data_IF_689471799756
#
_entry.id   IF_689471799756
#
_cell.length_a   1.000
_cell.length_b   1.000
_cell.length_c   1.000
_cell.angle_alpha   90.00
_cell.angle_beta   90.00
_cell.angle_gamma   90.00
#
_symmetry.space_group_name_H-M   'P 1'
#
loop_
_entity.id
_entity.type
_entity.pdbx_description
1 polymer ?
#
# COMPACT_ATOMS: atom_id res chain seq x y z
N UNK A 1 -8.55 -18.34 10.49
CA UNK A 1 -7.90 -18.10 11.42
C UNK A 1 -8.83 -17.91 12.89
N UNK A 2 -9.05 -18.59 13.73
CA UNK A 2 -9.78 -18.29 14.96
C UNK A 2 -10.18 -16.39 15.46
N UNK A 3 -10.98 -16.07 15.26
CA UNK A 3 -11.13 -14.69 16.04
C UNK A 3 -10.17 -13.99 17.04
N UNK A 4 -9.78 -14.70 17.92
CA UNK A 4 -9.23 -14.74 19.16
C UNK A 4 -7.68 -14.71 18.57
N UNK A 5 -7.01 -15.26 18.02
CA UNK A 5 -5.80 -14.75 17.44
C UNK A 5 -5.79 -13.33 16.63
N UNK A 6 -6.47 -13.71 16.13
CA UNK A 6 -6.19 -12.12 15.11
C UNK A 6 -6.44 -10.92 16.15
N UNK A 7 -7.55 -10.92 16.81
CA UNK A 7 -7.48 -10.03 17.99
C UNK A 7 -6.31 -9.81 18.55
N UNK A 8 -5.56 -10.77 19.16
CA UNK A 8 -4.16 -10.92 19.45
C UNK A 8 -3.05 -10.18 18.90
N UNK A 9 -2.77 -10.44 17.62
CA UNK A 9 -1.85 -9.91 16.57
C UNK A 9 -2.58 -8.21 16.49
N UNK A 10 -3.90 -7.55 16.36
CA UNK A 10 -4.54 -6.32 16.45
C UNK A 10 -3.58 -5.47 17.44
N UNK A 11 -3.76 -6.34 18.78
CA UNK A 11 -3.59 -5.80 20.30
C UNK A 11 -1.85 -5.70 20.07
N UNK A 12 -1.04 -6.23 19.36
CA UNK A 12 0.36 -6.16 19.36
C UNK A 12 0.56 -5.35 18.74
N UNK A 13 0.01 -5.59 17.50
CA UNK A 13 0.71 -4.58 16.48
C UNK A 13 0.02 -3.05 16.87
N UNK A 14 -0.97 -2.59 17.42
CA UNK A 14 -1.26 -1.19 18.45
C UNK A 14 -0.06 -0.86 19.53
N UNK A 15 -0.01 -1.79 20.43
CA UNK A 15 1.34 -1.54 21.19
C UNK A 15 2.27 -1.42 20.54
N UNK A 16 3.16 -1.89 20.04
CA UNK A 16 4.50 -1.43 19.03
C UNK A 16 4.30 -0.41 18.25
N UNK A 17 3.31 0.05 17.38
CA UNK A 17 3.14 1.20 16.68
C UNK A 17 2.93 2.31 17.87
N UNK A 18 2.22 2.46 19.18
CA UNK A 18 1.93 3.31 20.18
C UNK A 18 3.61 3.72 21.03
N UNK A 19 4.22 2.32 20.83
CA UNK A 19 5.91 2.57 21.42
C UNK A 19 6.95 3.17 20.62
N UNK A 20 6.57 2.39 19.35
CA UNK A 20 7.96 3.07 18.32
C UNK A 20 7.70 3.94 17.31
N UNK A 21 6.16 3.97 17.15
CA UNK A 21 5.56 5.27 15.82
C UNK A 21 5.56 6.60 16.59
N UNK A 22 4.05 6.33 17.43
CA UNK A 22 3.20 7.45 17.74
C UNK A 22 4.06 8.45 18.44
N UNK A 23 5.03 8.39 19.41
CA UNK A 23 6.31 9.22 20.12
C UNK A 23 7.24 10.24 19.32
N UNK A 24 7.35 9.74 18.17
CA UNK A 24 7.56 10.55 16.67
C UNK A 24 7.20 10.84 15.51
N UNK A 25 6.21 9.93 15.49
CA UNK A 25 5.11 10.67 14.45
C UNK A 25 5.32 11.69 13.79
N UNK A 26 5.02 13.05 14.62
CA UNK A 26 4.50 14.42 14.36
C UNK A 26 6.29 14.93 13.46
N UNK A 27 6.87 14.25 14.26
CA UNK A 27 8.45 14.87 13.66
C UNK A 27 8.56 14.64 12.54
N UNK A 28 8.31 13.35 12.14
CA UNK A 28 8.84 12.60 10.85
C UNK A 28 7.75 13.11 9.69
N UNK A 29 6.66 13.40 10.00
CA UNK A 29 5.49 14.21 9.49
C UNK A 29 5.67 15.51 8.78
N UNK A 30 6.81 16.18 9.89
CA UNK A 30 7.07 17.85 9.62
C UNK A 30 8.15 17.74 9.00
N UNK A 31 9.00 16.73 9.28
CA UNK A 31 10.09 16.33 8.33
C UNK A 31 10.13 15.76 6.43
N UNK A 32 8.59 15.42 6.51
CA UNK A 32 8.37 14.52 5.20
C UNK A 32 9.13 13.27 5.10
N UNK A 33 9.80 12.81 6.33
CA UNK A 33 10.47 11.19 5.98
C UNK A 33 10.79 10.84 6.83
N UNK A 34 11.00 9.01 6.61
CA UNK A 34 11.18 8.37 7.89
C UNK A 34 12.15 7.91 7.61
N UNK A 35 13.23 7.48 9.06
CA UNK A 35 14.19 7.04 9.55
C UNK A 35 14.42 5.43 9.01
N UNK A 36 15.71 5.29 8.17
CA UNK A 36 15.29 3.53 8.11
C UNK A 36 15.30 2.51 9.14
N UNK A 37 15.78 3.08 10.01
CA UNK A 37 15.79 2.52 11.06
C UNK A 37 14.60 1.73 11.69
N UNK A 38 13.48 2.75 11.54
CA UNK A 38 12.31 1.89 12.15
C UNK A 38 12.08 0.62 11.31
N UNK A 39 12.50 0.23 9.91
CA UNK A 39 11.69 -1.10 9.56
C UNK A 39 12.55 -1.80 10.19
N UNK A 40 13.47 -2.28 10.53
CA UNK A 40 14.43 -2.80 11.39
C UNK A 40 13.88 -3.09 12.84
N UNK A 41 13.21 -1.93 13.06
CA UNK A 41 12.44 -2.06 14.52
C UNK A 41 11.05 -2.62 14.47
N UNK A 42 10.96 -2.65 12.80
CA UNK A 42 9.39 -2.96 12.71
C UNK A 42 9.48 -4.56 12.42
N UNK A 43 10.62 -5.02 12.01
CA UNK A 43 11.05 -6.74 11.93
C UNK A 43 11.57 -7.00 13.30
N UNK A 44 12.06 -6.52 13.91
CA UNK A 44 12.41 -6.90 15.34
C UNK A 44 10.95 -7.14 16.18
N UNK A 45 10.12 -6.42 16.09
CA UNK A 45 8.73 -6.52 16.72
C UNK A 45 8.04 -7.55 15.76
N UNK A 46 8.41 -8.43 14.94
CA UNK A 46 7.67 -9.65 14.46
C UNK A 46 6.40 -8.87 13.26
N UNK A 47 6.77 -7.47 13.27
CA UNK A 47 5.05 -7.31 11.84
C UNK A 47 5.58 -6.80 10.98
N UNK A 48 6.78 -7.49 10.11
CA UNK A 48 7.16 -7.32 8.47
C UNK A 48 6.60 -8.66 8.34
N UNK A 49 5.92 -8.68 7.15
CA UNK A 49 5.80 -9.78 5.87
C UNK A 49 5.51 -11.02 6.98
N UNK A 50 4.81 -11.09 7.98
CA UNK A 50 3.89 -11.78 9.07
C UNK A 50 3.21 -13.39 8.27
N UNK A 51 2.82 -12.80 7.38
CA UNK A 51 2.39 -14.26 6.48
C UNK A 51 3.11 -15.02 5.64
N UNK A 52 4.50 -14.60 5.65
CA UNK A 52 5.55 -15.28 4.80
C UNK A 52 6.11 -16.80 5.56
N UNK A 53 5.99 -17.62 4.91
CA UNK A 53 6.93 -19.29 5.56
C UNK A 53 7.30 -18.68 6.84
N UNK A 54 7.44 -19.48 7.99
CA UNK A 54 8.08 -20.08 8.57
C UNK A 54 9.75 -20.19 8.66
N UNK A 55 9.85 -20.86 7.54
CA UNK A 55 11.58 -21.41 7.10
C UNK A 55 12.17 -19.53 6.44
N UNK A 56 11.15 -18.42 6.80
CA UNK A 56 12.14 -17.32 5.94
C UNK A 56 12.41 -16.78 7.40
N UNK A 57 11.81 -16.67 8.37
CA UNK A 57 12.25 -16.55 9.55
C UNK A 57 10.57 -15.42 10.17
N UNK A 58 9.92 -15.43 9.11
CA UNK A 58 8.40 -15.28 9.35
C UNK A 58 7.35 -16.11 10.52
N UNK A 59 6.32 -15.46 10.22
CA UNK A 59 5.48 -16.05 11.92
C UNK A 59 4.78 -17.22 10.56
N UNK A 60 4.34 -17.13 9.77
CA UNK A 60 3.89 -18.15 8.62
C UNK A 60 2.17 -17.81 8.92
N UNK A 61 1.51 -16.41 9.55
CA UNK A 61 0.35 -16.21 9.60
C UNK A 61 -0.49 -16.47 8.35
N UNK A 62 -1.74 -16.17 9.02
CA UNK A 62 -3.06 -15.71 7.68
C UNK A 62 -2.64 -14.97 7.44
N UNK A 63 -2.89 -14.35 6.03
CA UNK A 63 -2.78 -13.14 5.41
C UNK A 63 -3.68 -11.98 5.79
N UNK A 64 -4.57 -12.62 6.33
CA UNK A 64 -5.82 -11.31 7.56
C UNK A 64 -4.71 -10.46 8.38
N UNK A 65 -3.34 -11.62 8.62
CA UNK A 65 -2.62 -10.89 10.16
C UNK A 65 -1.79 -9.61 9.25
N UNK A 66 -1.27 -9.75 8.11
CA UNK A 66 -0.90 -8.48 7.41
C UNK A 66 -2.19 -7.76 7.05
N UNK A 67 -3.08 -7.35 6.43
CA UNK A 67 -4.36 -6.42 6.42
C UNK A 67 -4.24 -6.00 7.66
N UNK A 68 -4.54 -6.64 9.26
CA UNK A 68 -5.03 -6.09 10.44
C UNK A 68 -3.84 -5.39 10.64
N UNK A 69 -3.06 -5.59 10.52
CA UNK A 69 -1.58 -4.47 10.95
C UNK A 69 -1.60 -2.86 9.75
N UNK A 70 -1.91 -3.18 8.70
CA UNK A 70 -2.07 -2.36 7.47
C UNK A 70 -3.29 -1.17 7.97
N UNK A 71 -4.02 -2.06 8.77
CA UNK A 71 -5.89 -1.54 9.40
C UNK A 71 -5.47 -0.53 10.42
N UNK A 72 -4.60 -1.35 11.17
CA UNK A 72 -4.11 -0.27 13.19
C UNK A 72 -3.24 0.83 12.60
N UNK A 73 -2.39 1.09 11.45
CA UNK A 73 -1.43 1.66 11.28
C UNK A 73 -2.46 2.61 10.53
N UNK A 74 -3.16 2.97 9.50
CA UNK A 74 -4.21 3.42 9.17
C UNK A 74 -5.62 4.04 10.28
N UNK A 75 -6.05 3.61 11.06
CA UNK A 75 -6.49 3.73 12.15
C UNK A 75 -6.10 4.84 13.19
N UNK A 76 -4.72 4.73 13.32
CA UNK A 76 -3.84 5.34 14.40
C UNK A 76 -3.44 6.69 13.38
N UNK A 77 -3.91 6.99 11.93
CA UNK A 77 -3.45 8.02 11.41
C UNK A 77 -2.31 8.01 10.50
N UNK A 78 -1.08 6.81 10.70
CA UNK A 78 -0.35 6.63 9.90
C UNK A 78 -0.35 6.55 8.41
N UNK A 79 -0.95 6.85 7.74
CA UNK A 79 -1.04 6.63 6.52
C UNK A 79 -0.03 6.68 5.62
N UNK A 80 0.84 7.40 5.56
CA UNK A 80 2.64 7.17 4.90
C UNK A 80 3.01 6.14 5.23
N UNK A 81 3.16 5.67 6.87
CA UNK A 81 4.21 4.35 6.91
C UNK A 81 3.21 3.13 6.45
N UNK A 82 1.92 3.11 6.50
CA UNK A 82 1.04 2.18 6.49
C UNK A 82 1.20 2.45 4.75
N UNK A 83 1.13 2.83 3.93
CA UNK A 83 1.38 2.65 2.32
C UNK A 83 2.92 1.98 2.27
N UNK A 84 4.29 2.72 2.94
CA UNK A 84 5.43 1.80 2.55
C UNK A 84 4.92 0.51 3.32
N UNK A 85 4.66 0.50 4.18
CA UNK A 85 4.54 -1.47 4.82
C UNK A 85 3.84 -1.91 3.71
N UNK A 86 2.83 -1.25 3.31
CA UNK A 86 1.98 -1.67 2.11
C UNK A 86 2.58 -2.41 0.80
N UNK A 87 3.53 -1.82 0.49
CA UNK A 87 4.42 -2.29 -1.12
C UNK A 87 5.29 -3.31 -0.59
N UNK A 88 6.08 -3.16 1.33
CA UNK A 88 7.46 -4.03 1.48
C UNK A 88 6.11 -5.77 1.54
N UNK A 89 5.42 -5.79 2.64
CA UNK A 89 4.49 -6.87 3.34
C UNK A 89 3.85 -7.21 2.75
N UNK A 90 2.66 -6.51 1.97
CA UNK A 90 1.61 -6.86 1.52
C UNK A 90 1.74 -7.18 -0.21
N UNK A 91 2.66 -6.31 -0.93
CA UNK A 91 3.09 -6.85 -2.06
C UNK A 91 4.95 -7.24 -2.65
N UNK A 92 5.35 -6.74 -2.22
CA UNK A 92 6.44 -7.33 -2.64
C UNK A 92 7.20 -8.33 -2.00
N UNK A 93 7.18 -8.73 -1.11
CA UNK A 93 7.46 -10.25 -0.14
C UNK A 93 5.82 -11.05 -1.07
N UNK A 94 4.99 -11.37 -1.33
CA UNK A 94 4.69 -11.85 -1.98
C UNK A 94 4.72 -12.30 -3.14
N UNK A 95 5.27 -11.62 -3.99
CA UNK A 95 5.62 -11.71 -5.44
C UNK A 95 6.52 -12.70 -5.20
N UNK A 96 7.78 -12.64 -4.82
CA UNK A 96 9.12 -13.27 -4.17
C UNK A 96 8.71 -14.68 -3.57
N UNK A 97 7.53 -14.85 -2.93
CA UNK A 97 7.29 -16.08 -2.27
C UNK A 97 6.48 -16.80 -3.45
N UNK A 98 5.38 -16.00 -4.03
CA UNK A 98 5.29 -17.12 -5.12
C UNK A 98 5.81 -17.61 -6.37
N UNK A 99 6.20 -16.27 -6.70
CA UNK A 99 7.16 -16.42 -7.96
C UNK A 99 8.33 -16.90 -8.24
N UNK A 100 9.45 -16.46 -7.14
CA UNK A 100 10.52 -16.60 -7.02
C UNK A 100 11.23 -17.84 -7.09
N UNK A 101 12.11 -18.57 -7.37
CA UNK A 101 12.83 -19.56 -6.93
C UNK A 101 13.37 -19.19 -5.46
N UNK A 102 14.00 -20.96 -5.63
CA UNK A 102 14.14 -21.30 -4.23
C UNK A 102 15.30 -20.19 -3.37
N UNK A 103 16.07 -19.93 -4.56
CA UNK A 103 17.34 -19.32 -4.15
C UNK A 103 16.81 -17.66 -4.05
N UNK A 104 15.75 -17.24 -4.89
CA UNK A 104 15.88 -15.97 -4.67
C UNK A 104 14.68 -15.70 -3.17
N UNK A 105 14.08 -16.24 -2.43
CA UNK A 105 13.65 -16.51 -1.40
C UNK A 105 14.15 -16.50 -0.33
N UNK A 106 15.12 -17.94 -0.18
CA UNK A 106 16.22 -17.95 0.51
C UNK A 106 17.23 -16.70 0.62
N UNK A 107 17.62 -16.17 -0.14
CA UNK A 107 18.61 -14.39 -0.33
C UNK A 107 17.85 -12.67 0.66
N UNK A 108 16.23 -12.89 -0.43
CA UNK A 108 15.54 -11.62 -0.03
C UNK A 108 14.61 -12.18 1.20
N UNK A 109 13.47 -12.84 1.05
CA UNK A 109 12.49 -13.16 2.56
C UNK A 109 12.82 -12.91 3.67
N UNK A 110 13.88 -13.69 4.39
CA UNK A 110 14.77 -13.55 5.65
C UNK A 110 15.03 -12.28 6.10
N UNK A 111 15.53 -11.53 4.81
CA UNK A 111 16.30 -10.11 5.04
C UNK A 111 14.97 -8.95 5.33
N UNK A 112 14.07 -9.30 4.24
CA UNK A 112 12.69 -8.06 4.50
C UNK A 112 11.99 -8.75 5.95
N UNK A 113 12.00 -9.78 5.93
CA UNK A 113 11.71 -10.18 7.73
C UNK A 113 12.13 -8.97 8.52
N UNK A 114 13.01 -9.11 8.70
CA UNK A 114 14.06 -8.78 9.52
C UNK A 114 14.17 -7.02 9.21
N UNK A 115 13.55 -6.67 8.30
CA UNK A 115 13.54 -5.08 7.81
C UNK A 115 14.99 -4.73 7.65
N UNK A 116 16.05 -5.81 7.14
CA UNK A 116 17.25 -5.25 6.83
C UNK A 116 17.45 -4.65 5.30
N UNK A 117 16.16 -5.52 4.43
CA UNK A 117 16.04 -5.30 2.83
C UNK A 117 14.27 -4.69 3.10
N UNK A 118 14.56 -3.49 2.20
CA UNK A 118 13.55 -2.50 2.36
C UNK A 118 12.86 -3.07 1.02
N UNK A 119 11.56 -3.18 0.44
CA UNK A 119 11.15 -3.52 -0.95
C UNK A 119 10.26 -2.27 -1.49
N UNK A 120 10.71 -2.40 -2.74
CA UNK A 120 9.67 -1.23 -3.74
C UNK A 120 9.33 -1.96 -4.64
N UNK A 121 8.00 -1.90 -5.45
CA UNK A 121 7.58 -2.08 -7.09
C UNK A 121 7.48 -1.07 -7.89
N UNK A 122 8.09 -0.88 -9.24
CA UNK A 122 8.73 -0.32 -10.32
C UNK A 122 7.87 -0.42 -10.90
N UNK A 123 6.66 -0.30 -11.58
CA UNK A 123 5.70 -0.13 -12.86
C UNK A 123 5.56 0.89 -13.37
N UNK A 124 5.10 2.30 -12.94
CA UNK A 124 4.96 3.17 -13.16
C UNK A 124 5.80 4.17 -13.88
N UNK A 125 5.77 4.72 -15.12
CA UNK A 125 6.60 5.78 -16.13
C UNK A 125 5.82 7.04 -16.21
N UNK A 126 6.68 7.94 -16.59
CA UNK A 126 6.41 9.00 -16.71
C UNK A 126 5.64 8.82 -17.70
N UNK A 127 5.45 8.37 -18.83
CA UNK A 127 4.51 7.89 -19.92
C UNK A 127 3.78 6.50 -20.07
N UNK A 128 3.34 5.99 -18.67
CA UNK A 128 3.03 4.63 -18.68
C UNK A 128 2.22 4.74 -17.08
N UNK A 129 0.70 5.28 -17.06
CA UNK A 129 0.23 4.91 -15.72
C UNK A 129 -0.97 4.25 -15.43
N UNK A 130 -2.07 4.50 -15.94
CA UNK A 130 -3.35 3.57 -16.52
C UNK A 130 -3.11 2.52 -17.04
N UNK A 131 -2.20 3.19 -18.36
CA UNK A 131 -1.81 2.47 -19.78
C UNK A 131 -0.80 1.65 -18.94
N UNK A 132 -0.28 0.66 -18.43
CA UNK A 132 0.55 -0.12 -17.60
C UNK A 132 1.36 -0.63 -19.19
N UNK A 133 0.69 -0.73 -20.18
CA UNK A 133 0.93 -1.65 -21.95
C UNK A 133 1.78 -0.83 -22.04
N UNK A 134 2.18 0.55 -22.32
CA UNK A 134 2.67 2.03 -22.74
C UNK A 134 4.23 2.04 -22.35
N UNK A 135 5.11 1.02 -21.09
CA UNK A 135 5.80 0.94 -20.44
C UNK A 135 6.91 0.51 -21.43
N UNK A 136 8.20 1.89 -21.74
CA UNK A 136 9.29 2.00 -22.15
C UNK A 136 10.76 0.99 -21.65
N UNK A 137 10.88 0.91 -20.46
CA UNK A 137 12.13 0.22 -19.56
C UNK A 137 12.35 -1.34 -20.16
N UNK A 138 13.10 -1.28 -21.17
CA UNK A 138 13.72 -2.51 -21.14
C UNK A 138 14.59 -2.92 -20.52
N UNK A 139 14.72 -4.35 -20.85
CA UNK A 139 15.93 -5.58 -19.99
C UNK A 139 16.00 -6.45 -21.39
N UNK A 140 17.60 -5.93 -21.92
CA UNK A 140 18.07 -7.11 -23.69
C UNK A 140 19.21 -8.34 -22.65
N UNK A 141 18.94 -8.99 -23.07
CA UNK A 141 19.89 -10.33 -22.89
C UNK A 141 21.37 -9.74 -23.64
N UNK A 142 22.65 -9.90 -22.88
CA UNK A 142 24.08 -10.02 -23.17
C UNK A 142 24.56 -10.84 -22.94
N UNK A 143 24.93 -12.64 -23.33
CA UNK A 143 25.08 -13.57 -22.44
C UNK A 143 24.50 -13.80 -21.53
N UNK A 144 24.92 -14.40 -20.24
CA UNK A 144 24.21 -14.85 -19.37
C UNK A 144 23.36 -13.98 -18.53
N UNK A 145 23.50 -12.55 -19.18
CA UNK A 145 23.34 -11.11 -18.23
C UNK A 145 21.94 -10.54 -18.69
N UNK A 146 21.57 -9.81 -18.56
CA UNK A 146 20.74 -8.70 -18.91
C UNK A 146 20.93 -7.54 -18.62
N UNK A 147 20.60 -6.24 -19.86
CA UNK A 147 20.88 -5.29 -19.12
C UNK A 147 19.62 -4.20 -19.64
N UNK A 148 19.53 -3.48 -18.51
CA UNK A 148 18.46 -3.19 -18.05
C UNK A 148 18.45 -1.40 -18.35
N UNK A 149 17.50 -1.26 -19.19
CA UNK A 149 17.47 0.56 -19.20
C UNK A 149 16.27 1.12 -19.11
N UNK A 150 16.12 2.35 -18.97
CA UNK A 150 14.73 3.10 -18.52
C UNK A 150 15.02 4.01 -16.97
N UNK A 151 13.40 4.15 -16.66
CA UNK A 151 13.01 5.38 -16.11
C UNK A 151 11.69 4.90 -15.43
N UNK A 152 11.39 5.06 -14.15
CA UNK A 152 9.99 4.76 -13.29
C UNK A 152 9.92 5.83 -12.65
N UNK A 153 8.55 6.09 -12.19
CA UNK A 153 7.98 7.40 -11.39
C UNK A 153 7.09 6.86 -10.31
N UNK A 154 7.10 7.97 -9.45
CA UNK A 154 5.83 7.41 -8.25
C UNK A 154 6.49 6.03 -7.75
N UNK A 155 7.47 5.51 -7.46
CA UNK A 155 7.99 4.46 -6.61
C UNK A 155 8.06 4.49 -5.18
N UNK A 156 7.16 4.04 -4.52
CA UNK A 156 6.78 4.55 -3.18
C UNK A 156 8.17 3.51 -2.34
N UNK A 157 8.84 3.67 -1.72
CA UNK A 157 10.15 3.12 -1.02
C UNK A 157 11.54 3.59 -1.44
N UNK A 158 11.28 4.22 -2.51
CA UNK A 158 12.21 4.27 -3.83
C UNK A 158 13.48 5.01 -3.23
N UNK A 159 13.23 5.98 -2.67
CA UNK A 159 14.53 6.19 -1.92
C UNK A 159 15.31 5.79 -0.47
N UNK A 160 14.41 4.68 0.00
CA UNK A 160 14.96 3.68 0.65
C UNK A 160 15.42 2.14 0.30
N UNK A 161 14.48 1.78 -0.35
CA UNK A 161 14.54 0.20 -0.71
C UNK A 161 16.06 0.00 -1.15
N UNK A 162 16.40 -1.29 -1.22
CA UNK A 162 17.51 -1.92 -1.20
C UNK A 162 17.03 -2.50 -2.20
N UNK A 163 15.71 -3.39 -2.45
CA UNK A 163 15.21 -4.30 -3.64
C UNK A 163 14.35 -4.07 -4.30
N UNK A 164 14.13 -3.55 -5.22
CA UNK A 164 13.34 -2.95 -6.38
C UNK A 164 12.44 -4.34 -7.21
N UNK A 165 11.50 -4.64 -7.48
CA UNK A 165 10.60 -5.07 -8.85
C UNK A 165 10.36 -4.18 -9.30
N UNK A 166 11.15 -4.93 -10.85
CA UNK A 166 11.16 -3.48 -11.90
C UNK A 166 10.42 -4.69 -12.62
N UNK A 167 9.27 -3.66 -13.27
CA UNK A 167 8.55 -4.46 -14.60
C UNK A 167 9.16 -3.70 -15.99
N UNK A 168 9.94 -4.49 -16.62
CA UNK A 168 10.70 -4.67 -18.31
C UNK A 168 10.55 -5.18 -19.55
N UNK A 169 10.35 -4.22 -20.78
CA UNK A 169 9.89 -5.00 -21.84
C UNK A 169 11.35 -5.80 -22.24
N UNK A 170 11.18 -7.27 -22.13
CA UNK A 170 12.22 -8.23 -23.16
C UNK A 170 11.66 -8.25 -24.31
N UNK A 171 10.36 -8.43 -24.90
CA UNK A 171 10.09 -8.84 -26.35
C UNK A 171 9.35 -7.55 -26.75
N UNK A 172 9.83 -6.36 -27.46
CA UNK A 172 8.58 -5.44 -27.91
C UNK A 172 7.67 -5.95 -28.69
N UNK A 173 8.00 -6.96 -29.35
CA UNK A 173 7.00 -7.45 -30.65
C UNK A 173 5.63 -8.24 -29.58
N UNK A 174 6.05 -8.26 -28.79
CA UNK A 174 4.67 -9.00 -28.17
C UNK A 174 3.58 -8.07 -26.97
N UNK A 175 3.98 -6.74 -27.20
CA UNK A 175 3.22 -5.79 -26.54
C UNK A 175 3.29 -5.91 -24.85
N UNK A 176 2.13 -5.68 -23.95
CA UNK A 176 2.27 -5.86 -22.66
C UNK A 176 2.42 -7.32 -22.53
N UNK A 177 2.32 -8.82 -23.20
CA UNK A 177 3.06 -9.90 -23.26
C UNK A 177 4.19 -10.02 -23.38
N UNK A 178 5.03 -9.05 -23.25
CA UNK A 178 6.52 -9.02 -23.43
C UNK A 178 6.71 -8.51 -22.64
N UNK A 179 6.66 -8.45 -21.29
CA UNK A 179 7.02 -7.67 -20.13
C UNK A 179 6.92 -9.34 -19.42
N UNK A 180 8.34 -8.59 -18.05
CA UNK A 180 9.43 -9.18 -17.60
C UNK A 180 9.32 -8.57 -16.36
N UNK A 181 9.97 -9.23 -15.17
CA UNK A 181 9.89 -8.94 -13.72
C UNK A 181 11.36 -9.28 -13.37
N UNK A 182 11.75 -8.41 -12.51
CA UNK A 182 12.86 -8.44 -12.20
C UNK A 182 13.51 -7.70 -10.64
N UNK A 183 14.13 -8.71 -10.06
CA UNK A 183 14.52 -8.03 -8.59
C UNK A 183 15.69 -7.63 -8.48
N UNK A 184 16.12 -6.38 -9.08
CA UNK A 184 16.94 -5.27 -9.14
C UNK A 184 17.56 -4.62 -7.85
N UNK A 185 18.85 -5.49 -7.40
CA UNK A 185 19.33 -4.40 -6.45
C UNK A 185 19.84 -3.46 -6.63
N UNK A 186 19.53 -2.70 -5.87
CA UNK A 186 19.15 -1.23 -5.46
C UNK A 186 21.22 -0.78 -5.70
N UNK A 187 22.05 -1.57 -5.10
CA UNK A 187 23.19 -1.36 -5.50
C UNK A 187 24.02 -0.85 -6.47
N UNK A 188 23.41 -1.78 -7.50
CA UNK A 188 24.18 -2.01 -8.95
C UNK A 188 24.39 -0.51 -9.44
N UNK A 189 25.74 -1.05 -10.39
CA UNK A 189 26.32 0.36 -10.61
C UNK A 189 25.21 0.57 -12.53
N UNK A 190 24.82 1.80 -12.13
CA UNK A 190 23.89 2.39 -13.73
C UNK A 190 22.54 2.20 -12.79
N UNK A 191 22.05 2.11 -11.44
CA UNK A 191 20.78 2.55 -10.77
C UNK A 191 21.18 3.36 -10.14
N UNK A 192 19.85 4.76 -10.13
CA UNK A 192 20.25 6.19 -9.76
C UNK A 192 18.71 5.90 -9.19
N UNK A 193 18.81 7.11 -8.04
CA UNK A 193 17.42 7.22 -7.63
C UNK A 193 17.70 8.91 -8.01
N UNK A 194 16.58 9.72 -8.12
CA UNK A 194 16.12 10.51 -9.13
C UNK A 194 15.40 11.30 -7.32
N UNK A 195 14.98 12.49 -7.67
CA UNK A 195 14.19 12.89 -6.90
C UNK A 195 13.07 12.65 -5.66
N UNK A 196 13.60 12.35 -5.04
CA UNK A 196 11.70 12.12 -4.31
C UNK A 196 10.77 13.38 -4.18
N UNK A 197 9.43 13.19 -4.63
CA UNK A 197 8.64 13.58 -4.86
C UNK A 197 7.72 14.08 -3.69
N UNK A 198 7.81 15.37 -3.84
CA UNK A 198 6.97 16.21 -2.69
C UNK A 198 5.25 15.72 -2.87
N UNK A 199 4.48 15.48 -1.97
CA UNK A 199 3.04 15.06 -2.62
C UNK A 199 2.05 15.69 -1.37
N UNK A 200 0.99 15.78 -1.54
CA UNK A 200 -0.28 16.49 -1.13
C UNK A 200 -0.48 16.00 0.86
N UNK A 201 -0.30 14.70 0.33
CA UNK A 201 -0.10 14.35 1.68
C UNK A 201 0.41 12.58 1.89
N UNK A 202 0.61 11.84 2.90
CA UNK A 202 1.17 10.70 3.22
C UNK A 202 2.84 11.29 3.10
N UNK A 203 3.38 12.14 4.09
CA UNK A 203 4.67 12.99 3.53
C UNK A 203 5.89 11.89 4.34
N UNK A 204 5.27 11.02 5.35
CA UNK A 204 6.14 9.91 5.74
C UNK A 204 6.89 8.66 5.02
N UNK A 205 5.85 8.50 3.81
CA UNK A 205 6.11 7.69 3.00
C UNK A 205 6.75 8.54 1.96
N UNK A 206 8.10 7.99 1.18
CA UNK A 206 9.12 8.44 0.40
C UNK A 206 8.41 8.26 -1.17
N UNK A 207 8.48 8.62 -2.09
CA UNK A 207 8.18 8.40 -3.43
C UNK A 207 9.20 9.19 -3.98
N UNK A 208 9.76 8.26 -5.14
CA UNK A 208 10.70 8.66 -6.08
C UNK A 208 10.83 8.16 -7.52
N UNK A 209 11.53 9.26 -8.25
CA UNK A 209 12.04 8.48 -9.30
C UNK A 209 12.90 7.76 -9.08
N UNK A 210 13.16 6.47 -10.63
CA UNK A 210 14.19 5.82 -10.31
C UNK A 210 14.68 5.47 -11.53
N UNK A 211 16.10 5.43 -12.23
CA UNK A 211 16.85 5.35 -13.60
C UNK A 211 17.92 4.08 -13.61
N UNK A 212 17.26 3.92 -14.82
CA UNK A 212 18.45 2.69 -15.06
C UNK A 212 19.38 2.81 -16.45
N UNK A 213 20.64 2.80 -15.88
CA UNK A 213 21.52 2.99 -16.80
C UNK A 213 22.55 1.59 -16.85
N UNK A 214 22.35 1.24 -18.29
CA UNK A 214 23.21 0.16 -18.64
C UNK A 214 23.23 -1.12 -17.03
N UNK A 215 22.22 -1.18 -16.58
CA UNK A 215 22.50 -1.81 -14.93
C UNK A 215 22.37 -3.73 -15.58
N UNK A 216 23.29 -3.84 -14.93
CA UNK A 216 23.93 -5.65 -15.59
C UNK A 216 22.68 -6.09 -14.15
N UNK A 217 22.34 -7.19 -14.69
CA UNK A 217 21.32 -7.70 -14.03
C UNK A 217 21.83 -9.59 -14.17
N UNK A 218 22.14 -10.30 -13.13
CA UNK A 218 22.81 -11.56 -13.31
C UNK A 218 21.62 -12.53 -13.71
N UNK A 219 21.48 -13.85 -14.62
CA UNK A 219 20.44 -14.18 -14.96
C UNK A 219 19.43 -14.67 -14.09
N UNK A 220 19.74 -14.63 -12.25
CA UNK A 220 18.65 -15.45 -11.31
C UNK A 220 18.27 -13.96 -10.90
N UNK A 221 18.03 -12.66 -11.64
CA UNK A 221 17.23 -11.55 -10.96
C UNK A 221 15.81 -11.89 -11.88
N UNK A 222 15.84 -12.34 -12.76
CA UNK A 222 14.60 -12.30 -13.44
C UNK A 222 13.42 -13.74 -12.61
N UNK A 223 11.75 -12.58 -11.99
CA UNK A 223 11.46 -13.33 -11.26
C UNK A 223 10.12 -13.61 -11.64
N UNK A 224 9.98 -15.10 -11.79
CA UNK A 224 9.35 -15.92 -12.76
C UNK A 224 9.76 -16.55 -13.68
N UNK A 225 8.68 -16.59 -14.71
CA UNK A 225 9.10 -16.47 -16.45
C UNK A 225 9.33 -16.00 -16.96
N UNK A 226 10.48 -15.40 -17.72
CA UNK A 226 10.59 -14.29 -19.26
C UNK A 226 9.07 -14.26 -19.77
N UNK A 227 8.65 -12.92 -20.16
CA UNK A 227 7.47 -12.66 -20.77
C UNK A 227 6.23 -12.82 -20.00
N UNK A 228 6.36 -13.28 -18.61
CA UNK A 228 5.50 -13.17 -17.74
C UNK A 228 4.95 -12.43 -17.05
N UNK A 229 5.56 -11.23 -16.79
CA UNK A 229 5.79 -10.11 -15.77
C UNK A 229 4.23 -9.20 -15.82
N UNK A 230 3.64 -9.66 -16.68
CA UNK A 230 1.66 -8.91 -17.06
C UNK A 230 1.30 -9.73 -16.55
N UNK A 231 1.84 -11.03 -16.74
CA UNK A 231 0.37 -12.27 -16.23
C UNK A 231 0.68 -12.35 -14.34
N UNK A 232 1.70 -12.42 -14.00
CA UNK A 232 2.25 -12.01 -12.51
C UNK A 232 1.39 -11.21 -11.67
N UNK A 233 1.68 -9.43 -12.49
CA UNK A 233 1.02 -8.15 -11.62
C UNK A 233 -0.54 -8.60 -11.74
N UNK A 234 -1.08 -9.56 -13.11
CA UNK A 234 -2.30 -9.03 -12.50
C UNK A 234 -3.13 -10.48 -11.57
N UNK A 235 -2.49 -11.21 -11.57
CA UNK A 235 -2.84 -12.20 -10.17
C UNK A 235 -2.08 -11.42 -8.88
N UNK A 236 -1.42 -10.83 -8.95
CA UNK A 236 -0.97 -10.23 -7.68
C UNK A 236 -2.15 -9.10 -7.38
N UNK A 237 -3.00 -8.53 -8.07
CA UNK A 237 -3.54 -7.02 -8.11
C UNK A 237 -4.61 -7.69 -7.52
N UNK A 238 -5.73 -8.43 -6.84
CA UNK A 238 -6.40 -8.47 -5.98
C UNK A 238 -6.03 -9.09 -4.82
N UNK A 239 -5.03 -9.05 -4.35
CA UNK A 239 -3.86 -8.43 -2.71
C UNK A 239 -4.01 -7.38 -2.15
N UNK A 240 -3.35 -6.48 -3.67
CA UNK A 240 -3.06 -5.44 -3.45
C UNK A 240 -4.20 -4.22 -3.17
N UNK A 241 -5.21 -4.46 -3.90
CA UNK A 241 -6.13 -4.25 -4.05
C UNK A 241 -6.90 -3.97 -2.75
N UNK A 242 -7.06 -5.14 -2.26
CA UNK A 242 -7.70 -5.81 -0.58
C UNK A 242 -6.83 -4.59 0.50
N UNK A 243 -5.02 -4.79 0.34
CA UNK A 243 -4.92 -4.11 1.16
C UNK A 243 -4.79 -2.44 1.20
N UNK A 244 -5.36 -1.72 0.05
CA UNK A 244 -6.08 -0.44 -0.29
C UNK A 244 -7.10 -0.57 0.63
N UNK A 245 -8.15 -1.17 0.18
CA UNK A 245 -9.34 -1.07 0.45
C UNK A 245 -9.36 -1.04 2.54
N UNK A 246 -8.41 -2.14 2.70
CA UNK A 246 -8.38 -2.00 4.47
C UNK A 246 -7.74 -0.63 5.02
N UNK A 247 -6.98 -0.22 4.55
CA UNK A 247 -6.66 0.63 4.94
C UNK A 247 -6.95 2.10 4.72
N UNK A 248 -8.25 2.33 3.54
CA UNK A 248 -9.85 2.87 3.49
C UNK A 248 -10.31 2.30 4.23
N UNK A 249 -10.61 1.80 4.49
CA UNK A 249 -11.85 1.58 5.50
C UNK A 249 -11.24 2.39 7.20
N UNK A 250 -10.11 1.23 7.51
CA UNK A 250 -9.47 1.74 8.36
C UNK A 250 -9.46 3.34 9.12
N UNK A 251 -8.81 3.73 8.13
CA UNK A 251 -8.85 5.12 8.38
C UNK A 251 -9.88 5.57 8.43
N UNK A 252 -10.98 5.75 7.74
CA UNK A 252 -12.48 6.21 8.06
C UNK A 252 -12.92 5.71 9.08
N UNK A 253 -12.45 4.97 9.88
CA UNK A 253 -12.91 4.52 10.78
C UNK A 253 -11.91 5.76 12.58
N UNK A 254 -10.52 5.68 11.87
CA UNK A 254 -10.05 6.77 12.80
C UNK A 254 -10.65 8.23 12.38
N UNK A 255 -10.75 8.50 11.67
CA UNK A 255 -11.16 9.88 11.16
C UNK A 255 -12.53 9.72 12.29
N UNK A 256 -13.57 9.16 11.96
CA UNK A 256 -14.79 8.76 12.70
C UNK A 256 -14.78 8.99 13.67
N UNK A 257 -13.38 7.92 14.82
CA UNK A 257 -13.12 8.19 16.33
C UNK A 257 -12.91 9.63 16.44
N UNK A 258 -11.98 10.29 16.12
CA UNK A 258 -11.48 11.56 15.95
C UNK A 258 -12.39 12.70 15.92
N UNK A 259 -13.19 12.26 15.36
CA UNK A 259 -14.63 13.33 14.99
C UNK A 259 -15.76 13.44 16.29
N UNK A 260 -15.78 12.22 16.56
CA UNK A 260 -16.96 12.13 17.42
C UNK A 260 -15.89 12.73 18.62
N UNK A 261 -15.25 12.43 19.47
CA UNK A 261 -14.34 12.91 20.70
C UNK A 261 -14.35 14.69 20.30
N UNK A 262 -14.14 15.26 19.17
CA UNK A 262 -14.05 16.55 19.20
C UNK A 262 -15.01 16.99 19.24
N UNK A 263 -16.29 16.63 18.61
CA UNK A 263 -17.66 17.42 18.71
C UNK A 263 -18.66 17.26 20.15
N UNK A 264 -18.15 15.94 20.91
CA UNK A 264 -18.68 16.19 22.10
C UNK A 264 -18.19 17.10 23.03
N UNK A 265 -16.87 17.47 22.79
CA UNK A 265 -15.72 18.25 23.69
C UNK A 265 -15.98 20.04 23.15
N UNK A 266 -16.33 20.27 21.93
CA UNK A 266 -16.39 21.79 21.39
C UNK A 266 -17.56 21.95 21.74
N UNK A 267 -17.49 23.27 21.84
CA UNK A 267 -19.00 24.26 22.19
C UNK A 267 -19.08 24.91 21.23
N UNK A 268 -19.91 25.52 21.08
CA UNK A 268 -20.56 26.82 19.46
C UNK A 268 -22.40 26.74 20.68
N UNK A 269 -22.45 28.09 19.98
CA UNK A 269 -23.89 28.84 20.81
C UNK A 269 -24.55 27.93 22.05
N UNK A 270 -23.48 27.86 23.31
CA UNK A 270 -24.12 27.45 24.34
C UNK A 270 -23.75 26.07 24.74
N UNK A 271 -23.92 25.21 23.76
CA UNK A 271 -23.90 23.61 23.97
C UNK A 271 -22.46 22.99 22.89
N UNK A 272 -22.55 21.38 22.97
CA UNK A 272 -20.98 20.95 22.56
C UNK A 272 -21.94 20.90 20.90
N UNK A 273 -20.93 20.50 20.03
CA UNK A 273 -21.63 20.76 18.52
C UNK A 273 -22.03 19.35 18.22
N UNK A 274 -21.79 18.23 19.26
CA UNK A 274 -23.33 17.03 19.09
C UNK A 274 -24.31 17.09 18.94
N UNK A 275 -24.76 18.02 19.96
CA UNK A 275 -26.11 18.54 20.36
C UNK A 275 -26.97 19.18 19.21
N UNK A 276 -26.22 19.60 17.80
CA UNK A 276 -27.07 19.78 17.12
C UNK A 276 -27.61 18.70 15.92
N UNK A 277 -28.73 19.14 15.42
CA UNK A 277 -29.58 17.64 14.71
C UNK A 277 -28.18 16.97 13.54
N UNK A 278 -27.93 18.55 12.98
CA UNK A 278 -27.44 18.14 11.82
C UNK A 278 -25.79 17.13 12.34
N UNK A 279 -25.11 17.76 12.97
CA UNK A 279 -23.86 16.96 13.22
C UNK A 279 -24.30 15.55 13.76
N UNK A 280 -25.27 15.29 14.01
CA UNK A 280 -25.79 13.83 14.94
C UNK A 280 -26.30 13.17 13.27
N UNK A 281 -27.04 13.50 12.42
CA UNK A 281 -27.73 13.43 11.30
C UNK A 281 -25.80 12.85 10.14
N UNK A 282 -24.84 13.97 10.13
CA UNK A 282 -23.96 13.36 9.56
C UNK A 282 -22.83 12.25 9.61
N UNK A 283 -23.00 12.39 11.40
CA UNK A 283 -21.86 11.33 12.33
C UNK A 283 -23.06 9.95 11.99
N UNK A 284 -24.31 9.84 11.73
CA UNK A 284 -24.80 8.90 11.72
C UNK A 284 -24.66 7.97 10.01
N UNK A 285 -24.68 8.78 9.15
CA UNK A 285 -24.43 8.28 7.16
C UNK A 285 -23.24 8.00 7.37
N UNK A 286 -22.37 9.09 8.01
CA UNK A 286 -20.60 8.36 7.78
C UNK A 286 -20.59 6.95 8.49
N UNK A 287 -20.98 7.09 9.80
CA UNK A 287 -20.87 5.55 9.96
C UNK A 287 -21.72 4.42 9.30
N UNK A 288 -22.80 4.49 9.07
CA UNK A 288 -23.28 4.36 8.22
C UNK A 288 -22.84 3.50 7.03
N UNK A 289 -22.07 4.49 6.41
CA UNK A 289 -21.34 3.84 5.31
C UNK A 289 -19.73 3.06 5.06
N UNK A 290 -19.50 3.41 6.33
CA UNK A 290 -18.08 2.67 6.68
C UNK A 290 -18.59 1.08 7.13
N UNK A 291 -19.65 1.26 7.83
CA UNK A 291 -20.22 -0.09 8.14
C UNK A 291 -20.58 -1.17 6.94
N UNK A 292 -20.90 -0.18 5.60
CA UNK A 292 -21.20 -0.65 4.81
C UNK A 292 -19.71 -1.18 3.84
N UNK A 293 -19.30 -0.72 3.79
CA UNK A 293 -18.34 -0.73 3.43
C UNK A 293 -16.74 -2.05 4.03
N UNK A 294 -17.07 -2.05 5.99
CA UNK A 294 -16.38 -2.75 6.82
C UNK A 294 -16.73 -4.49 5.77
N UNK A 295 -18.30 -4.63 6.15
CA UNK A 295 -18.90 -5.60 5.77
C UNK A 295 -18.63 -6.41 4.00
N UNK A 296 -18.32 -5.66 3.34
CA UNK A 296 -17.93 -5.72 2.13
C UNK A 296 -16.18 -6.15 2.15
N UNK A 297 -15.23 -5.53 3.05
CA UNK A 297 -14.14 -5.53 2.93
C UNK A 297 -14.19 -7.00 4.10
N UNK A 298 -14.62 -7.69 5.12
CA UNK A 298 -14.43 -8.72 5.73
C UNK A 298 -14.91 -9.84 5.24
N UNK A 299 -16.03 -9.73 3.96
CA UNK A 299 -16.01 -10.63 2.83
C UNK A 299 -15.33 -11.14 1.92
N UNK A 300 -14.74 -9.93 1.72
CA UNK A 300 -13.61 -10.26 0.53
C UNK A 300 -12.39 -10.43 1.13
N UNK A 301 -12.07 -10.24 2.42
CA UNK A 301 -11.10 -11.03 3.36
C UNK A 301 -11.09 -12.15 3.33
N UNK A 302 -12.02 -12.74 3.84
CA UNK A 302 -12.88 -14.34 3.51
C UNK A 302 -12.63 -14.94 2.77
N UNK A 303 -13.08 -14.83 1.41
CA UNK A 303 -12.89 -15.00 0.04
C UNK A 303 -11.18 -15.20 -0.26
N UNK A 304 -10.59 -14.01 0.09
CA UNK A 304 -9.39 -14.01 -0.65
C UNK A 304 -7.98 -15.54 0.65
N UNK A 305 -8.97 -15.02 1.78
CA UNK A 305 -8.26 -16.53 2.59
C UNK A 305 -8.63 -18.14 2.07
N UNK A 306 -9.95 -18.05 1.34
CA UNK A 306 -10.36 -19.43 0.77
C UNK A 306 -10.04 -19.50 -0.89
N UNK A 307 -9.17 -18.27 -1.27
CA UNK A 307 -8.74 -18.48 -2.60
C UNK A 307 -9.47 -18.29 -3.97
N UNK A 308 -10.79 -17.71 -3.09
CA UNK A 308 -11.79 -17.34 -3.97
C UNK A 308 -12.18 -15.78 -4.55
N UNK A 309 -11.66 -14.71 -4.20
CA UNK A 309 -11.27 -13.50 -3.92
C UNK A 309 -11.34 -13.21 -5.75
N UNK A 310 -12.43 -12.60 -6.30
CA UNK A 310 -12.17 -12.34 -7.81
C UNK A 310 -11.61 -11.43 -8.40
N UNK A 311 -11.26 -10.63 -9.48
CA UNK A 311 -10.72 -9.24 -9.86
C UNK A 311 -11.99 -8.22 -9.58
N UNK A 312 -12.90 -8.51 -10.19
CA UNK A 312 -14.11 -8.17 -10.04
C UNK A 312 -14.63 -7.82 -8.43
N UNK A 313 -14.73 -8.45 -7.64
CA UNK A 313 -14.73 -8.43 -5.80
C UNK A 313 -13.63 -7.35 -5.38
N UNK A 314 -12.78 -7.60 -5.63
CA UNK A 314 -11.37 -6.65 -5.55
C UNK A 314 -11.13 -5.33 -6.66
N UNK A 315 -12.31 -5.32 -7.36
CA UNK A 315 -12.28 -4.04 -7.97
C UNK A 315 -13.37 -3.03 -7.29
N UNK A 316 -14.54 -3.80 -7.38
CA UNK A 316 -15.46 -3.34 -6.72
C UNK A 316 -15.29 -2.91 -5.38
N UNK A 317 -14.83 -3.47 -4.17
CA UNK A 317 -13.97 -3.33 -3.09
C UNK A 317 -13.10 -2.13 -2.65
N UNK A 318 -12.29 -1.80 -3.84
CA UNK A 318 -11.12 -1.05 -3.93
C UNK A 318 -12.04 0.86 -4.55
N UNK A 319 -12.84 0.24 -5.37
CA UNK A 319 -14.01 1.98 -5.70
C UNK A 319 -14.19 2.14 -4.83
N UNK A 320 -15.31 1.18 -3.63
CA UNK A 320 -16.33 1.35 -3.32
C UNK A 320 -15.30 2.48 -1.44
N UNK A 321 -14.69 1.31 -0.95
CA UNK A 321 -13.98 2.01 -0.08
C UNK A 321 -13.02 3.19 -0.23
N UNK A 322 -12.56 3.43 -1.32
CA UNK A 322 -11.46 4.67 -1.35
C UNK A 322 -12.54 6.06 -2.11
N UNK A 323 -13.71 5.77 -1.90
CA UNK A 323 -14.42 7.29 -2.64
C UNK A 323 -15.28 7.34 -1.51
N UNK A 324 -15.51 5.89 -0.08
CA UNK A 324 -16.22 6.36 0.90
C UNK A 324 -15.06 7.28 1.69
N UNK A 325 -13.85 6.59 1.82
CA UNK A 325 -12.75 6.91 2.64
C UNK A 325 -12.91 8.81 1.93
N UNK A 326 -12.69 9.05 1.54
CA UNK A 326 -12.73 10.29 0.83
C UNK A 326 -13.95 10.91 1.34
N UNK A 327 -14.95 10.56 0.82
CA UNK A 327 -16.28 11.19 1.21
C UNK A 327 -16.50 11.31 3.10
N UNK A 328 -16.38 10.15 3.54
CA UNK A 328 -16.48 10.53 5.27
C UNK A 328 -15.66 11.57 5.66
N UNK A 329 -14.56 11.43 5.44
CA UNK A 329 -13.39 12.01 5.86
C UNK A 329 -13.64 13.67 5.90
N UNK A 330 -14.28 13.90 4.73
CA UNK A 330 -14.17 15.17 4.12
C UNK A 330 -15.93 15.74 4.98
N UNK A 331 -16.37 15.08 5.43
CA UNK A 331 -17.72 15.68 6.38
C UNK A 331 -17.11 15.40 7.87
N UNK A 332 -16.20 14.34 8.11
CA UNK A 332 -15.63 14.73 9.53
C UNK A 332 -14.74 15.88 9.18
N UNK A 333 -14.10 16.22 8.60
CA UNK A 333 -13.28 17.52 8.67
C UNK A 333 -14.08 19.05 8.49
N UNK A 334 -15.39 19.08 8.23
CA UNK A 334 -15.86 19.73 7.91
C UNK A 334 -16.47 20.18 9.57
N UNK A 335 -17.01 19.42 10.34
CA UNK A 335 -17.20 19.20 11.44
C UNK A 335 -16.33 19.83 12.57
N UNK A 336 -14.69 19.76 11.96
CA UNK A 336 -13.77 20.50 12.92
C UNK A 336 -13.58 22.10 12.62
N UNK A 337 -14.31 22.75 11.26
CA UNK A 337 -14.84 24.12 11.32
C UNK A 337 -13.18 24.51 10.65
N UNK A 338 -13.00 25.74 11.23
CA UNK A 338 -11.48 26.33 10.75
C UNK A 338 -10.18 25.47 11.64
N UNK A 339 -10.03 24.78 12.04
CA UNK A 339 -9.32 24.37 12.77
C UNK A 339 -8.99 22.75 11.99
N UNK A 340 -10.21 22.04 11.27
CA UNK A 340 -9.85 21.34 10.26
C UNK A 340 -9.09 21.63 9.20
N UNK A 341 -8.57 22.71 8.84
CA UNK A 341 -7.82 23.39 7.69
C UNK A 341 -6.48 23.44 8.08
N UNK A 342 -6.11 23.27 9.70
CA UNK A 342 -5.10 23.16 9.71
C UNK A 342 -4.37 22.52 10.22
N UNK A 343 -2.85 22.09 9.98
CA UNK A 343 -1.77 20.85 9.55
C UNK A 343 -1.47 20.64 11.32
N UNK A 344 -2.32 21.18 12.46
CA UNK A 344 -1.99 20.75 13.96
C UNK A 344 -3.19 19.66 13.79
N UNK A 345 -4.15 19.93 13.81
CA UNK A 345 -5.34 18.70 13.75
C UNK A 345 -5.11 17.62 12.81
N UNK A 346 -5.08 16.32 13.07
CA UNK A 346 -4.90 15.31 12.31
C UNK A 346 -5.89 14.77 11.54
N UNK A 347 -7.01 15.42 11.71
CA UNK A 347 -7.69 14.92 10.85
C UNK A 347 -7.71 15.96 8.95
N UNK A 348 -6.84 17.12 8.78
CA UNK A 348 -6.27 17.46 7.82
C UNK A 348 -5.54 16.55 7.14
N UNK A 349 -4.68 15.55 7.87
CA UNK A 349 -3.66 14.69 7.67
C UNK A 349 -4.34 13.74 6.82
N UNK A 350 -5.23 12.97 7.84
CA UNK A 350 -6.34 11.95 7.27
C UNK A 350 -6.66 12.15 5.57
N UNK A 351 -7.72 13.65 5.60
CA UNK A 351 -7.82 13.93 4.62
C UNK A 351 -6.98 13.82 2.78
N UNK A 352 -6.26 14.60 3.81
CA UNK A 352 -4.80 14.41 2.42
C UNK A 352 -4.21 13.23 2.17
N UNK A 353 -3.98 12.50 2.96
CA UNK A 353 -3.71 11.04 2.53
C UNK A 353 -4.73 10.35 2.42
N UNK A 354 -6.02 10.46 2.08
CA UNK A 354 -6.86 9.66 1.76
C UNK A 354 -6.94 10.17 0.13
N UNK A 355 -6.71 11.04 -0.46
CA UNK A 355 -6.75 11.01 -1.78
C UNK A 355 -5.91 10.43 -3.12
N UNK A 356 -5.34 10.12 -2.38
CA UNK A 356 -3.98 8.98 -3.31
C UNK A 356 -4.66 8.24 -3.61
N UNK A 357 -5.62 7.49 -2.58
CA UNK A 357 -6.18 6.05 -3.16
C UNK A 357 -7.11 5.82 -4.01
N UNK A 358 -7.13 6.52 -4.10
CA UNK A 358 -8.33 6.74 -5.44
C UNK A 358 -7.71 7.09 -6.74
N UNK A 359 -6.66 6.84 -6.43
CA UNK A 359 -5.27 7.42 -7.90
C UNK A 359 -4.23 5.59 -7.94
N UNK A 360 -3.62 5.36 -6.61
CA UNK A 360 -3.31 4.08 -6.94
C UNK A 360 -3.74 2.76 -6.91
N UNK A 361 -2.78 1.85 -7.38
CA UNK A 361 -3.31 0.80 -6.98
C UNK A 361 -4.51 0.50 -8.45
N UNK A 362 -4.61 1.30 -9.78
CA UNK A 362 -5.76 1.60 -10.43
C UNK A 362 -6.42 2.54 -10.03
N UNK A 363 -7.10 3.84 -11.17
CA UNK A 363 -7.88 4.96 -10.44
C UNK A 363 -8.96 4.33 -10.19
N UNK A 364 -10.21 5.03 -9.90
CA UNK A 364 -11.73 4.80 -9.60
C UNK A 364 -11.98 4.18 -10.89
N UNK A 365 -12.00 5.01 -12.25
CA UNK A 365 -11.89 4.95 -13.73
C UNK A 365 -11.81 3.57 -13.83
N UNK A 366 -10.41 3.10 -14.20
CA UNK A 366 -10.19 1.61 -13.92
C UNK A 366 -11.08 0.68 -13.56
N UNK A 367 -10.86 0.67 -12.37
CA UNK A 367 -11.91 0.15 -11.31
C UNK A 367 -13.49 0.02 -11.59
N UNK A 368 -14.03 0.94 -12.38
CA UNK A 368 -15.34 1.32 -12.86
C UNK A 368 -15.42 0.15 -14.41
N UNK A 369 -14.26 0.16 -14.96
CA UNK A 369 -14.12 0.16 -16.15
C UNK A 369 -13.97 -1.91 -16.22
N UNK A 370 -13.12 -2.02 -14.89
CA UNK A 370 -13.20 -3.47 -14.87
C UNK A 370 -14.53 -4.21 -14.28
N UNK A 371 -14.93 -3.60 -13.18
CA UNK A 371 -15.89 -3.86 -13.12
C UNK A 371 -17.64 -3.85 -14.44
N UNK A 372 -17.26 -2.67 -14.98
CA UNK A 372 -18.16 -2.80 -16.63
C UNK A 372 -17.88 -3.89 -17.14
N UNK A 373 -16.22 -4.32 -17.78
CA UNK A 373 -16.18 -5.07 -18.67
C UNK A 373 -16.87 -6.88 -17.60
N UNK A 374 -16.52 -7.22 -17.01
CA UNK A 374 -16.83 -7.97 -16.11
C UNK A 374 -18.08 -8.50 -16.18
N UNK A 375 -19.31 -7.67 -16.23
CA UNK A 375 -20.81 -7.17 -16.48
C UNK A 375 -21.23 -7.63 -17.26
N UNK A 376 -20.63 -6.76 -18.75
CA UNK A 376 -21.13 -6.98 -20.20
C UNK A 376 -20.24 -8.16 -21.06
N UNK A 377 -19.36 -8.81 -20.59
CA UNK A 377 -18.84 -9.81 -21.07
C UNK A 377 -17.87 -9.45 -22.60
N UNK A 378 -17.68 -8.59 -22.02
CA UNK A 378 -16.25 -7.98 -22.60
C UNK A 378 -14.34 -7.78 -22.33
#
# INVERSE_FOLDING_TARGET
>A
MQNEELTLFRDMARRAMEQEIAPHFEAWEAAHALPRELWNTLGAAGLLCPDMPEEYGAAGADPQVTFAILEEMSRMGFGGIATGYSIHSNIVAPYINNFGTEEQKNHWLPRMVSGEVLGALAMTEPGAGSDVQSIRTNAVRDGDEWVLNGSKIFITNGMLAELVIVAAITDPGKGAKGTSLFLVDASLPGFERGKKIEKLGQHTSDTAELFFQDVRLPANALLGEENKGFVIMMTELPRERLGIAAQAVAAAEGALELTVNYVLERKAFGQTIASFQNTRFKLAEVKTEIALNRAFLDKCADQYAAGELTADDAAMLKYSSTEMQCSTIDECLQLFGGYGYTIEYPISRYYADARIQRIYGGTSEIMRELVARSMLGR
#
